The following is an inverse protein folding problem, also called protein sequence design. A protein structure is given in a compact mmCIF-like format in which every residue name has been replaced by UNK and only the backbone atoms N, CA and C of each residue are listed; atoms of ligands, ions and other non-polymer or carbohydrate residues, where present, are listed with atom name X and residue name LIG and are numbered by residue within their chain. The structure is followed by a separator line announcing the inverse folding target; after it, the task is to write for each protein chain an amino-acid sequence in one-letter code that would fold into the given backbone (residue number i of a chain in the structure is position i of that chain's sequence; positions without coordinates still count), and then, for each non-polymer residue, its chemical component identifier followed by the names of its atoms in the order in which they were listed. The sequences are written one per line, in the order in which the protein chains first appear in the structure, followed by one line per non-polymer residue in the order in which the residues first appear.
data_IF_762135447896
#
_entry.id   IF_762135447896
#
_cell.length_a   1.000
_cell.length_b   1.000
_cell.length_c   1.000
_cell.angle_alpha   90.00
_cell.angle_beta   90.00
_cell.angle_gamma   90.00
#
_symmetry.space_group_name_H-M   'P 1'
#
loop_
_entity.id
_entity.type
_entity.pdbx_description
1 polymer ?
#
# COMPACT_ATOMS: atom_id res chain seq x y z
N UNK A 1 -40.90 32.75 -22.43
CA UNK A 1 -41.36 31.64 -22.62
C UNK A 1 -40.71 30.40 -23.35
N UNK A 2 -39.92 30.46 -24.60
CA UNK A 2 -38.84 29.91 -25.21
C UNK A 2 -37.87 30.03 -25.09
N UNK A 3 -37.35 30.14 -23.86
CA UNK A 3 -36.04 29.36 -23.22
C UNK A 3 -36.08 28.82 -22.47
N UNK A 4 -37.25 28.00 -21.57
CA UNK A 4 -37.26 27.13 -20.83
C UNK A 4 -36.94 25.44 -21.60
N UNK A 5 -37.80 25.57 -22.59
CA UNK A 5 -38.69 24.42 -23.38
C UNK A 5 -37.21 24.34 -24.16
N UNK A 6 -36.65 25.07 -24.13
CA UNK A 6 -34.87 23.95 -24.62
C UNK A 6 -34.38 23.76 -23.98
N UNK A 7 -34.15 24.20 -22.82
CA UNK A 7 -33.00 23.67 -21.46
C UNK A 7 -33.49 21.93 -21.34
N UNK A 8 -35.02 22.12 -20.84
CA UNK A 8 -35.47 20.86 -21.11
C UNK A 8 -35.48 19.89 -21.96
N UNK A 9 -35.71 20.34 -23.27
CA UNK A 9 -35.00 19.77 -24.06
C UNK A 9 -33.61 18.97 -24.22
N UNK A 10 -32.78 19.55 -23.89
CA UNK A 10 -31.23 19.27 -23.84
C UNK A 10 -30.69 18.48 -22.99
N UNK A 11 -31.72 18.66 -21.63
CA UNK A 11 -31.60 17.47 -20.24
C UNK A 11 -32.11 16.00 -21.14
N UNK A 12 -32.78 16.06 -21.99
CA UNK A 12 -33.79 14.85 -22.41
C UNK A 12 -32.73 14.26 -23.55
N UNK A 13 -32.04 14.96 -23.68
CA UNK A 13 -30.56 14.37 -24.79
C UNK A 13 -29.62 13.81 -24.42
N UNK A 14 -28.94 14.35 -22.94
CA UNK A 14 -27.92 14.01 -22.26
C UNK A 14 -28.60 12.93 -21.07
N UNK A 15 -29.62 12.25 -21.09
CA UNK A 15 -29.76 10.97 -20.02
C UNK A 15 -29.46 10.18 -20.86
N UNK A 16 -29.02 9.14 -20.78
CA UNK A 16 -28.16 8.02 -20.07
C UNK A 16 -26.61 7.79 -21.51
N UNK A 17 -25.52 7.85 -20.60
CA UNK A 17 -24.55 6.69 -21.42
C UNK A 17 -24.83 5.57 -21.32
N UNK A 18 -25.44 5.15 -22.61
CA UNK A 18 -25.69 3.64 -23.02
C UNK A 18 -24.38 3.26 -22.45
N UNK A 19 -24.20 2.66 -21.64
CA UNK A 19 -22.97 1.65 -21.34
C UNK A 19 -22.73 0.44 -22.15
N UNK A 20 -22.87 0.05 -23.36
CA UNK A 20 -22.61 -1.09 -24.66
C UNK A 20 -22.23 -1.87 -23.72
N UNK A 21 -22.87 -3.01 -23.35
CA UNK A 21 -22.77 -4.31 -23.11
C UNK A 21 -21.66 -5.20 -23.85
N UNK A 22 -20.38 -4.94 -23.36
CA UNK A 22 -19.18 -5.52 -24.46
C UNK A 22 -19.59 -7.13 -24.63
N UNK A 23 -20.22 -7.64 -25.86
CA UNK A 23 -20.73 -8.85 -26.24
C UNK A 23 -19.64 -9.89 -25.79
N UNK A 24 -19.31 -10.49 -25.02
CA UNK A 24 -18.26 -11.53 -24.43
C UNK A 24 -17.93 -12.49 -25.65
N UNK A 25 -16.86 -12.09 -25.85
CA UNK A 25 -16.34 -13.27 -27.33
C UNK A 25 -15.88 -14.14 -26.46
N UNK A 26 -15.56 -15.06 -26.83
CA UNK A 26 -15.05 -16.81 -26.15
C UNK A 26 -13.95 -16.44 -25.68
N UNK A 27 -13.52 -15.35 -25.99
CA UNK A 27 -11.72 -15.43 -26.16
C UNK A 27 -11.64 -14.48 -25.09
N UNK A 28 -12.60 -13.36 -24.84
CA UNK A 28 -12.80 -12.08 -23.77
C UNK A 28 -13.00 -13.17 -22.08
N UNK A 29 -13.98 -13.91 -22.22
CA UNK A 29 -14.67 -14.75 -21.18
C UNK A 29 -13.73 -15.28 -21.01
N UNK A 30 -12.80 -16.16 -21.27
CA UNK A 30 -11.71 -17.36 -21.12
C UNK A 30 -10.15 -16.48 -20.79
N UNK A 31 -9.89 -15.34 -21.65
CA UNK A 31 -9.09 -14.36 -20.70
C UNK A 31 -9.49 -14.15 -19.13
N UNK A 32 -10.50 -13.27 -19.17
CA UNK A 32 -11.00 -12.95 -17.77
C UNK A 32 -10.33 -13.70 -16.78
N UNK A 33 -11.40 -15.38 -17.09
CA UNK A 33 -11.02 -16.47 -16.42
C UNK A 33 -9.58 -16.44 -15.71
N UNK A 34 -8.99 -16.75 -16.95
CA UNK A 34 -7.46 -17.11 -16.96
C UNK A 34 -6.50 -16.21 -16.19
N UNK A 35 -6.81 -14.47 -16.06
CA UNK A 35 -6.46 -13.13 -15.30
C UNK A 35 -7.37 -13.87 -13.71
N UNK A 36 -8.15 -13.91 -13.92
CA UNK A 36 -8.87 -13.75 -12.26
C UNK A 36 -8.23 -14.96 -11.81
N UNK A 37 -7.83 -16.11 -11.96
CA UNK A 37 -7.34 -17.78 -11.73
C UNK A 37 -5.84 -16.82 -11.53
N UNK A 38 -5.09 -16.50 -12.24
CA UNK A 38 -3.78 -15.95 -12.06
C UNK A 38 -3.69 -14.83 -11.13
N UNK A 39 -4.75 -13.84 -11.09
CA UNK A 39 -4.36 -13.01 -9.68
C UNK A 39 -4.51 -13.42 -8.11
N UNK A 40 -5.49 -14.66 -8.03
CA UNK A 40 -5.90 -15.26 -6.99
C UNK A 40 -4.82 -16.37 -6.34
N UNK A 41 -3.92 -16.78 -7.45
CA UNK A 41 -2.97 -17.64 -6.92
C UNK A 41 -1.95 -16.91 -6.30
N UNK A 42 -1.54 -15.69 -6.96
CA UNK A 42 -0.56 -14.77 -7.03
C UNK A 42 -0.70 -14.18 -4.98
N UNK A 43 -2.47 -13.76 -5.15
CA UNK A 43 -2.61 -13.39 -3.45
C UNK A 43 -2.57 -14.69 -2.72
N UNK A 44 -2.76 -15.62 -2.95
CA UNK A 44 -2.57 -16.53 -2.17
C UNK A 44 -1.28 -17.32 -1.73
N UNK A 45 -0.03 -17.38 -2.44
CA UNK A 45 1.26 -17.30 -2.76
C UNK A 45 1.37 -15.92 -1.73
N UNK A 46 1.13 -14.56 -1.99
CA UNK A 46 2.07 -13.82 -1.19
C UNK A 46 1.16 -13.96 0.07
N UNK A 47 0.07 -14.52 0.00
CA UNK A 47 -1.27 -14.61 1.58
C UNK A 47 -0.13 -15.70 2.97
N UNK A 48 0.37 -16.61 1.80
CA UNK A 48 0.84 -17.90 2.72
C UNK A 48 1.97 -17.75 3.53
N UNK A 49 3.26 -16.63 3.35
CA UNK A 49 3.62 -16.42 4.63
C UNK A 49 2.83 -15.54 5.82
N UNK A 50 2.15 -14.82 5.59
CA UNK A 50 1.49 -13.83 6.72
C UNK A 50 0.57 -14.98 7.23
N UNK A 51 0.25 -16.54 6.97
CA UNK A 51 -1.12 -17.45 7.77
C UNK A 51 0.34 -18.39 8.03
N UNK A 52 1.60 -18.54 7.69
CA UNK A 52 2.55 -18.99 8.47
C UNK A 52 2.89 -18.11 9.97
N UNK A 53 3.28 -17.18 9.50
CA UNK A 53 3.55 -16.51 10.67
C UNK A 53 2.73 -16.35 11.58
N UNK A 54 1.21 -15.90 11.78
CA UNK A 54 0.31 -16.53 12.43
C UNK A 54 0.14 -17.44 12.76
N UNK A 55 0.33 -18.71 12.40
CA UNK A 55 0.51 -19.75 13.03
C UNK A 55 1.43 -20.05 14.10
N UNK A 56 2.36 -19.36 13.38
CA UNK A 56 4.04 -19.64 14.70
C UNK A 56 3.22 -18.55 15.69
N UNK A 57 3.07 -17.82 15.58
CA UNK A 57 2.86 -16.69 16.75
C UNK A 57 1.75 -17.21 17.56
N UNK A 58 1.01 -18.44 17.44
CA UNK A 58 0.34 -19.20 18.13
C UNK A 58 0.62 -20.40 18.48
N UNK A 59 1.87 -21.16 18.17
CA UNK A 59 2.45 -22.13 18.26
C UNK A 59 3.80 -21.92 19.70
N UNK A 60 3.89 -23.13 20.59
CA UNK A 60 5.16 -23.17 21.48
C UNK A 60 5.98 -23.42 20.51
N UNK A 61 7.27 -22.98 21.38
CA UNK A 61 8.70 -22.42 20.69
C UNK A 61 9.26 -23.61 20.50
N UNK A 62 8.89 -25.20 21.03
CA UNK A 62 9.94 -26.11 20.59
C UNK A 62 9.07 -26.72 19.27
N UNK A 63 7.49 -26.32 18.56
CA UNK A 63 6.90 -26.83 17.66
C UNK A 63 7.50 -26.14 16.66
N UNK A 64 7.61 -25.01 16.85
CA UNK A 64 8.40 -23.69 15.58
C UNK A 64 9.64 -24.30 15.49
N UNK A 65 10.71 -24.63 16.77
CA UNK A 65 12.66 -24.56 16.29
C UNK A 65 12.85 -25.79 15.93
N UNK A 66 11.53 -26.74 15.86
CA UNK A 66 11.72 -27.98 15.07
C UNK A 66 11.21 -27.72 13.81
N UNK A 67 10.80 -27.07 13.21
CA UNK A 67 10.22 -26.59 11.56
C UNK A 67 8.77 -27.00 11.69
N UNK A 68 7.62 -27.75 12.13
CA UNK A 68 6.61 -28.30 12.06
C UNK A 68 5.54 -27.64 12.17
N UNK A 69 5.54 -26.51 12.03
CA UNK A 69 4.64 -25.70 11.84
C UNK A 69 4.96 -24.84 10.59
N UNK A 70 3.21 -24.94 9.64
CA UNK A 70 3.34 -25.01 8.07
C UNK A 70 2.45 -24.00 7.59
N UNK A 71 1.41 -24.01 8.77
CA UNK A 71 -0.43 -23.76 8.63
C UNK A 71 -1.26 -23.63 9.50
N UNK A 72 -0.76 -24.45 9.86
CA UNK A 72 -1.81 -24.63 11.22
C UNK A 72 -0.85 -24.57 12.69
N UNK A 73 -1.56 -23.92 13.77
CA UNK A 73 -0.59 -24.33 14.88
C UNK A 73 -0.06 -25.22 16.05
N UNK A 74 0.66 -25.74 16.22
CA UNK A 74 0.97 -26.97 16.80
C UNK A 74 1.85 -26.27 18.50
N UNK A 75 0.58 -26.81 19.30
CA UNK A 75 1.15 -27.23 21.01
C UNK A 75 0.35 -25.39 21.54
N UNK A 76 -0.71 -24.90 20.71
CA UNK A 76 -1.43 -23.63 20.89
C UNK A 76 -0.76 -23.37 22.13
N UNK A 77 -0.21 -22.28 22.29
CA UNK A 77 0.30 -21.56 23.49
C UNK A 77 0.22 -19.96 23.36
N UNK A 78 0.04 -19.43 24.57
CA UNK A 78 -0.35 -17.92 24.47
C UNK A 78 0.68 -17.55 25.41
N UNK A 79 1.65 -18.33 25.99
CA UNK A 79 2.45 -17.70 27.13
C UNK A 79 3.86 -16.49 26.02
N UNK A 80 3.86 -17.01 25.14
CA UNK A 80 4.79 -15.98 24.05
C UNK A 80 4.29 -14.72 24.14
N UNK A 81 2.53 -13.93 23.82
CA UNK A 81 2.24 -13.10 24.05
C UNK A 81 2.23 -12.30 25.67
N UNK A 82 2.53 -13.30 26.72
CA UNK A 82 2.26 -12.66 28.17
C UNK A 82 3.59 -12.32 28.00
N UNK A 83 4.83 -13.01 27.87
CA UNK A 83 6.14 -12.79 27.76
C UNK A 83 6.11 -11.33 27.32
N UNK A 84 5.92 -11.19 25.51
CA UNK A 84 5.90 -9.84 24.61
C UNK A 84 5.20 -8.63 26.01
N UNK A 85 4.05 -9.10 26.26
CA UNK A 85 3.24 -8.09 26.78
C UNK A 85 3.85 -7.23 28.56
N UNK A 86 4.41 -8.55 29.12
CA UNK A 86 5.44 -8.59 30.16
C UNK A 86 6.36 -7.19 29.98
N UNK A 87 6.97 -7.56 28.75
CA UNK A 87 8.03 -6.42 28.86
C UNK A 87 8.01 -4.73 28.56
N UNK A 88 8.63 -4.44 29.40
CA UNK A 88 8.61 -2.85 29.36
C UNK A 88 9.42 -2.53 28.06
N UNK A 89 10.49 -3.10 27.80
CA UNK A 89 11.30 -2.71 26.67
C UNK A 89 10.51 -2.49 25.53
N UNK A 90 9.78 -3.80 24.89
CA UNK A 90 9.28 -3.95 24.20
C UNK A 90 7.89 -2.38 23.79
N UNK A 91 7.06 -2.45 24.75
CA UNK A 91 6.37 -0.95 25.14
C UNK A 91 7.16 0.06 24.66
N UNK A 92 8.25 0.44 25.40
CA UNK A 92 9.21 1.86 24.98
C UNK A 92 9.37 1.38 23.69
N UNK A 93 9.84 0.70 22.92
CA UNK A 93 10.34 0.15 21.56
C UNK A 93 9.11 0.63 20.65
N UNK A 94 7.88 -0.23 20.92
CA UNK A 94 7.03 0.31 20.07
C UNK A 94 6.73 1.67 20.36
N UNK A 95 6.25 2.28 21.28
CA UNK A 95 6.02 3.90 21.34
C UNK A 95 6.84 4.72 20.70
N UNK A 96 8.50 4.34 20.84
CA UNK A 96 9.72 5.09 20.07
C UNK A 96 9.28 4.55 18.43
N UNK A 97 9.18 3.95 18.21
CA UNK A 97 8.31 3.51 16.19
C UNK A 97 7.40 4.07 16.31
N UNK A 98 6.44 4.39 17.36
CA UNK A 98 4.69 4.88 16.41
C UNK A 98 5.34 6.76 16.67
N UNK A 99 6.29 7.25 17.35
CA UNK A 99 6.84 8.63 17.66
C UNK A 99 7.69 8.90 16.40
N UNK A 100 8.66 8.44 16.24
CA UNK A 100 9.74 8.42 14.98
C UNK A 100 8.51 8.14 13.54
N UNK A 101 7.89 7.63 13.45
CA UNK A 101 7.05 7.52 11.86
C UNK A 101 6.09 8.88 12.36
N UNK A 102 5.33 8.84 13.14
CA UNK A 102 4.22 10.28 13.04
C UNK A 102 5.26 11.18 12.41
N UNK A 103 6.52 11.31 13.57
CA UNK A 103 7.40 12.72 13.50
C UNK A 103 8.03 12.76 12.10
N UNK A 104 8.85 11.81 11.79
CA UNK A 104 9.46 11.81 10.77
C UNK A 104 8.47 11.98 9.18
N UNK A 105 7.38 11.45 9.32
CA UNK A 105 6.35 11.27 8.56
C UNK A 105 5.89 12.98 8.29
N UNK A 106 5.80 13.46 9.36
CA UNK A 106 5.34 14.83 8.85
C UNK A 106 6.26 15.86 8.81
N UNK A 107 7.52 16.13 9.37
CA UNK A 107 8.91 16.46 8.87
C UNK A 107 8.93 16.62 7.43
N UNK A 108 8.68 15.08 6.97
CA UNK A 108 9.23 14.48 5.44
C UNK A 108 8.68 14.86 4.49
N UNK A 109 6.77 14.98 4.80
CA UNK A 109 6.09 15.71 4.12
C UNK A 109 6.30 17.27 3.98
N UNK A 110 6.25 17.78 5.11
CA UNK A 110 6.82 19.17 5.01
C UNK A 110 7.30 19.93 3.95
N UNK A 111 8.40 19.00 4.36
CA UNK A 111 10.04 19.35 3.54
C UNK A 111 9.36 19.26 2.11
N UNK A 112 9.14 17.58 1.89
CA UNK A 112 8.91 17.52 0.28
C UNK A 112 8.03 18.20 -0.13
N UNK A 113 6.56 18.62 0.23
CA UNK A 113 5.66 19.28 -0.04
C UNK A 113 6.07 20.73 -0.61
N UNK A 114 6.79 21.43 0.47
CA UNK A 114 7.40 22.72 0.11
C UNK A 114 8.30 23.05 -0.72
N UNK A 115 8.86 21.94 -0.78
CA UNK A 115 10.36 21.58 -1.82
C UNK A 115 9.66 21.53 -3.76
N UNK A 116 8.66 20.76 -3.20
CA UNK A 116 8.05 19.96 -4.92
C UNK A 116 6.99 21.48 -5.07
N UNK A 117 6.69 21.96 -4.17
CA UNK A 117 6.09 23.62 -4.49
C UNK A 117 6.34 24.23 -5.03
N UNK A 118 7.87 24.86 -4.67
CA UNK A 118 8.93 25.71 -4.78
C UNK A 118 9.59 25.25 -6.58
N UNK A 119 9.70 24.01 -6.39
CA UNK A 119 10.02 23.79 -8.33
C UNK A 119 8.87 23.61 -9.16
N UNK A 120 7.64 23.19 -8.63
CA UNK A 120 6.44 23.39 -9.73
C UNK A 120 6.16 24.76 -10.12
N UNK A 121 6.63 25.61 -9.59
CA UNK A 121 6.51 27.51 -10.62
C UNK A 121 7.59 27.15 -11.55
N UNK A 122 7.15 27.48 -12.97
CA UNK A 122 8.32 27.34 -14.28
C UNK A 122 8.75 28.63 -14.17
N UNK A 123 8.53 29.75 -12.80
CA UNK A 123 8.91 31.21 -13.23
C UNK A 123 9.94 31.31 -12.34
N UNK A 124 10.22 30.25 -11.69
CA UNK A 124 11.18 30.54 -10.67
C UNK A 124 12.69 30.30 -11.38
N UNK A 125 13.52 31.74 -10.89
CA UNK A 125 14.99 31.49 -11.61
C UNK A 125 15.97 30.43 -10.79
N UNK A 126 16.62 29.52 -11.33
CA UNK A 126 17.58 28.36 -10.33
C UNK A 126 16.72 26.86 -10.88
N UNK A 127 15.57 26.77 -10.91
CA UNK A 127 14.84 25.82 -11.10
C UNK A 127 15.30 24.28 -11.30
N UNK A 128 16.34 25.02 -12.60
CA UNK A 128 17.09 23.84 -13.18
C UNK A 128 18.38 23.31 -11.90
N UNK A 129 18.74 24.17 -11.44
CA UNK A 129 20.06 23.53 -10.60
C UNK A 129 19.50 22.72 -9.31
N UNK A 130 18.27 23.64 -8.37
CA UNK A 130 17.45 22.65 -7.67
C UNK A 130 16.94 21.15 -7.92
N UNK A 131 16.59 21.10 -9.28
CA UNK A 131 16.11 19.78 -9.28
C UNK A 131 17.51 18.93 -10.00
N UNK A 132 18.61 19.55 -10.29
CA UNK A 132 19.44 18.66 -10.45
C UNK A 132 20.30 18.45 -8.70
N UNK A 133 20.05 18.66 -8.35
CA UNK A 133 20.60 18.76 -6.67
C UNK A 133 19.68 17.21 -6.24
N UNK A 134 18.35 17.57 -6.21
CA UNK A 134 17.68 16.44 -6.11
C UNK A 134 17.93 15.02 -6.77
N UNK A 135 18.23 15.12 -7.62
CA UNK A 135 18.25 14.14 -8.99
C UNK A 135 20.20 13.58 -8.75
N UNK A 136 20.79 14.50 -8.30
CA UNK A 136 22.03 14.11 -7.67
C UNK A 136 22.13 13.66 -6.29
N UNK A 137 21.33 13.41 -5.26
CA UNK A 137 21.20 12.49 -4.44
C UNK A 137 20.01 11.39 -4.60
N UNK A 138 20.19 11.30 -5.76
CA UNK A 138 18.69 10.40 -5.87
C UNK A 138 19.59 8.86 -6.50
N UNK A 139 20.98 9.37 -6.89
CA UNK A 139 21.80 8.54 -7.56
C UNK A 139 23.06 8.27 -7.04
N UNK A 140 23.71 9.56 -6.30
CA UNK A 140 24.57 9.67 -5.22
C UNK A 140 24.19 9.73 -4.06
N UNK A 141 24.90 8.66 -3.23
CA UNK A 141 24.19 8.41 -1.56
C UNK A 141 26.25 8.51 -1.08
N UNK A 142 26.06 8.97 0.14
CA UNK A 142 27.74 9.18 1.08
C UNK A 142 28.06 7.77 1.22
N UNK A 143 27.64 6.66 1.34
CA UNK A 143 27.75 5.45 1.78
C UNK A 143 27.41 5.71 3.70
N UNK A 144 27.10 4.69 3.85
CA UNK A 144 27.83 4.21 5.44
C UNK A 144 29.09 4.00 5.26
N UNK A 145 29.86 5.09 6.50
CA UNK A 145 31.20 4.92 6.74
C UNK A 145 31.46 3.93 7.80
#
# INVERSE_FOLDING_TARGET
MVTVDNVTRLDKKLSKPTVRAVKETRAYTAFRVVNATLLVLIAAITLYPFANLAAQAFSSESYINSGQVTIWPRGFNLTTFDLVMSDSMFWRNYQNTVYYTVVATLVAMVLTTTYAYAISKYRLKGRKVFIGIAVFTMFFNGGLI
#
